data_IF_642881099598
#
_entry.id   IF_642881099598
#
_cell.length_a   1.000
_cell.length_b   1.000
_cell.length_c   1.000
_cell.angle_alpha   90.00
_cell.angle_beta   90.00
_cell.angle_gamma   90.00
#
_symmetry.space_group_name_H-M   'P 1'
#
loop_
_entity.id
_entity.type
_entity.pdbx_description
1 polymer ?
#
# COMPACT_ATOMS: atom_id res chain seq x y z
N UNK A 1 2.33 31.54 5.48
CA UNK A 1 1.12 30.78 5.67
C UNK A 1 1.95 29.77 6.40
N UNK A 2 1.19 29.50 7.71
CA UNK A 2 1.38 28.77 8.43
C UNK A 2 1.40 26.95 8.23
N UNK A 3 2.64 26.55 7.69
CA UNK A 3 2.18 24.64 6.95
C UNK A 3 1.45 24.04 8.46
N UNK A 4 0.62 23.69 7.38
CA UNK A 4 -0.54 22.54 8.35
C UNK A 4 -0.41 21.03 8.29
N UNK A 5 0.36 20.42 7.04
CA UNK A 5 0.97 19.37 5.95
C UNK A 5 1.83 19.30 5.20
N UNK A 6 2.47 18.52 4.78
CA UNK A 6 3.02 18.58 3.16
C UNK A 6 2.69 17.20 3.05
N UNK A 7 2.69 16.81 1.95
CA UNK A 7 1.84 15.81 0.87
C UNK A 7 1.92 16.56 -0.80
N UNK A 8 3.10 15.47 -1.15
CA UNK A 8 2.97 15.15 -2.95
C UNK A 8 3.19 13.91 -3.61
N UNK A 9 2.77 13.28 -3.45
CA UNK A 9 2.70 11.63 -3.56
C UNK A 9 1.95 11.18 -4.90
N UNK A 10 0.67 12.61 -5.12
CA UNK A 10 0.04 12.17 -6.14
C UNK A 10 -0.05 13.39 -6.92
N UNK A 11 -0.46 12.96 -8.72
CA UNK A 11 -0.21 14.14 -9.72
C UNK A 11 -0.99 15.56 -9.43
N UNK A 12 -2.33 15.23 -8.80
CA UNK A 12 -2.95 16.38 -8.61
C UNK A 12 -2.18 17.18 -7.73
N UNK A 13 -1.59 17.36 -6.77
CA UNK A 13 -0.67 18.38 -5.76
C UNK A 13 -0.97 19.13 -6.19
N UNK A 14 -1.37 20.32 -4.97
CA UNK A 14 -1.58 21.56 -5.15
C UNK A 14 -0.36 22.23 -5.96
N UNK A 15 -0.39 22.66 -6.94
CA UNK A 15 0.59 23.57 -7.17
C UNK A 15 1.49 22.82 -8.03
N UNK A 16 1.57 21.61 -8.53
CA UNK A 16 2.46 20.81 -8.68
C UNK A 16 3.68 20.61 -8.10
N UNK A 17 3.28 20.89 -6.60
CA UNK A 17 4.76 21.05 -5.75
C UNK A 17 4.15 20.92 -4.51
N UNK A 18 3.19 20.92 -3.66
CA UNK A 18 2.74 20.30 -2.54
C UNK A 18 1.25 20.83 -2.00
N UNK A 19 0.66 20.01 -1.32
CA UNK A 19 -0.56 20.66 -0.44
C UNK A 19 0.30 20.51 0.58
N UNK A 20 -0.11 21.95 1.22
CA UNK A 20 0.49 22.57 2.89
C UNK A 20 -0.75 23.13 3.44
N UNK A 21 -1.88 23.01 2.79
CA UNK A 21 -2.97 23.89 3.73
C UNK A 21 -3.35 23.14 4.94
N UNK A 22 -4.99 23.21 5.20
CA UNK A 22 -5.71 22.64 6.06
C UNK A 22 -6.43 21.34 5.49
N UNK A 23 -6.65 21.01 4.20
CA UNK A 23 -6.84 19.98 3.17
C UNK A 23 -5.86 19.86 1.84
N UNK A 24 -5.66 18.77 1.50
CA UNK A 24 -5.27 18.15 0.35
C UNK A 24 -6.05 18.44 -1.08
N UNK A 25 -5.90 18.23 -2.17
CA UNK A 25 -6.68 18.27 -3.42
C UNK A 25 -7.51 17.31 -3.29
N UNK A 26 -7.55 16.35 -2.79
CA UNK A 26 -8.04 14.85 -2.53
C UNK A 26 -8.73 14.82 -1.69
N UNK A 27 -9.12 16.12 -0.91
CA UNK A 27 -9.81 15.88 0.26
C UNK A 27 -9.25 15.48 1.83
N UNK A 28 -8.10 14.88 1.59
CA UNK A 28 -7.25 14.38 2.93
C UNK A 28 -7.05 15.78 3.39
N UNK A 29 -7.17 15.66 5.39
CA UNK A 29 -7.01 16.52 6.15
C UNK A 29 -5.86 16.59 6.72
N UNK A 30 -5.77 17.88 7.11
CA UNK A 30 -4.25 18.16 7.28
C UNK A 30 -4.05 17.15 8.63
N UNK A 31 -4.71 16.39 9.94
CA UNK A 31 -4.76 15.65 10.37
C UNK A 31 -4.86 14.31 10.06
N UNK A 32 -5.79 13.99 9.39
CA UNK A 32 -5.16 12.58 8.58
C UNK A 32 -4.05 12.43 7.80
N UNK A 33 -3.39 13.42 6.77
CA UNK A 33 -2.28 13.18 6.35
C UNK A 33 -0.97 13.21 7.85
N UNK A 34 -1.04 13.92 8.82
CA UNK A 34 0.00 13.73 9.76
C UNK A 34 -0.01 12.33 10.34
N UNK A 35 -1.14 11.86 10.65
CA UNK A 35 -1.36 10.52 10.84
C UNK A 35 -0.59 9.35 10.39
N UNK A 36 -0.63 9.61 9.13
CA UNK A 36 -0.04 8.65 7.74
C UNK A 36 1.32 8.76 7.67
N UNK A 37 1.48 10.08 7.97
CA UNK A 37 2.81 10.29 7.94
C UNK A 37 3.44 9.78 9.50
N UNK A 38 2.97 9.98 10.50
CA UNK A 38 2.79 8.83 11.69
C UNK A 38 3.35 7.40 11.40
N UNK A 39 1.88 6.76 10.64
CA UNK A 39 2.47 5.78 10.25
C UNK A 39 3.29 5.08 9.45
N UNK A 40 4.08 5.80 8.62
CA UNK A 40 5.01 5.43 7.84
C UNK A 40 6.17 5.36 8.83
N UNK A 41 6.31 6.52 9.92
CA UNK A 41 7.56 6.57 11.07
C UNK A 41 7.45 5.59 12.30
N UNK A 42 6.46 4.81 12.33
CA UNK A 42 6.30 3.82 12.99
C UNK A 42 6.84 2.35 12.06
N UNK A 43 6.26 2.77 11.32
CA UNK A 43 7.01 1.30 10.40
C UNK A 43 7.90 1.27 9.88
N UNK A 44 8.95 2.22 9.96
CA UNK A 44 10.00 2.69 9.86
C UNK A 44 11.06 1.99 11.19
N UNK A 45 10.48 2.31 12.23
CA UNK A 45 10.57 1.94 13.45
C UNK A 45 10.71 0.17 13.80
N UNK A 46 9.78 0.05 12.73
CA UNK A 46 9.49 -1.70 12.75
C UNK A 46 10.35 -2.22 12.40
N UNK A 47 10.73 -1.13 10.52
CA UNK A 47 12.07 -2.17 10.17
C UNK A 47 13.54 -2.11 10.35
N UNK A 48 13.84 -0.93 11.28
CA UNK A 48 14.43 -1.22 12.03
C UNK A 48 15.10 -2.28 13.00
N UNK A 49 13.62 -2.40 14.02
CA UNK A 49 14.34 -3.42 15.25
C UNK A 49 14.24 -4.30 13.90
N UNK A 50 13.85 -4.74 12.96
CA UNK A 50 13.69 -6.17 11.66
C UNK A 50 15.29 -6.15 11.24
N UNK A 51 16.30 -5.16 11.36
CA UNK A 51 17.50 -5.45 11.09
C UNK A 51 18.38 -6.30 11.73
N UNK A 52 19.21 -7.19 10.63
CA UNK A 52 19.97 -8.57 11.14
C UNK A 52 18.87 -9.88 11.82
N UNK A 53 17.61 -9.72 11.83
CA UNK A 53 16.53 -10.82 11.91
C UNK A 53 16.41 -11.06 11.15
N UNK A 54 16.95 -12.30 10.76
CA UNK A 54 16.90 -13.51 9.44
C UNK A 54 15.56 -13.91 8.66
N UNK A 55 14.30 -14.09 9.93
CA UNK A 55 13.26 -13.73 9.84
C UNK A 55 12.33 -13.62 10.84
N UNK A 56 11.96 -11.96 10.37
CA UNK A 56 11.03 -11.12 10.71
C UNK A 56 9.64 -11.91 11.55
N UNK A 57 9.65 -12.69 9.83
CA UNK A 57 7.67 -13.21 10.19
C UNK A 57 6.96 -12.76 9.42
N UNK A 58 5.65 -13.61 9.15
CA UNK A 58 4.57 -12.72 7.65
C UNK A 58 4.05 -11.83 8.79
N UNK A 59 3.81 -11.73 9.94
CA UNK A 59 3.20 -10.50 10.58
C UNK A 59 3.43 -9.20 10.34
N UNK A 60 5.19 -9.13 10.64
CA UNK A 60 5.87 -7.92 10.29
C UNK A 60 5.78 -7.73 8.86
N UNK A 61 5.88 -8.27 7.51
CA UNK A 61 5.77 -8.11 6.56
C UNK A 61 4.08 -7.64 6.41
N UNK A 62 3.35 -8.12 6.65
CA UNK A 62 2.03 -8.18 6.51
C UNK A 62 1.24 -6.58 7.36
N UNK A 63 1.77 -6.48 8.86
CA UNK A 63 1.96 -5.02 9.02
C UNK A 63 2.47 -3.81 8.28
N UNK A 64 3.53 -3.97 7.76
CA UNK A 64 4.06 -2.69 6.87
C UNK A 64 3.34 -2.79 5.38
N UNK A 65 3.09 -3.73 4.60
CA UNK A 65 2.23 -3.99 3.56
C UNK A 65 0.74 -3.40 3.70
N UNK A 66 0.22 -3.64 4.55
CA UNK A 66 -1.12 -2.95 5.56
C UNK A 66 -1.20 -1.67 5.52
N UNK A 67 -0.35 -1.16 6.18
CA UNK A 67 0.32 0.29 6.66
C UNK A 67 0.66 1.17 5.72
N UNK A 68 1.17 0.56 4.32
CA UNK A 68 1.56 1.29 3.49
C UNK A 68 0.82 1.65 2.86
N UNK A 69 0.10 0.55 2.15
CA UNK A 69 -1.33 0.23 1.20
C UNK A 69 -1.88 1.66 2.22
N UNK A 70 -2.39 1.83 3.64
CA UNK A 70 -3.45 2.75 4.16
C UNK A 70 -3.24 3.85 3.84
N UNK A 71 -1.50 4.36 3.61
CA UNK A 71 -1.15 5.70 3.10
C UNK A 71 -1.01 5.79 1.66
N UNK A 72 -1.85 5.04 1.03
CA UNK A 72 -1.53 5.28 -0.84
C UNK A 72 -2.83 6.23 -0.97
N UNK A 73 -2.90 7.35 -1.82
CA UNK A 73 -3.98 8.32 -2.02
C UNK A 73 -5.18 7.85 -2.19
N UNK A 74 -6.27 8.06 -1.63
CA UNK A 74 -7.44 7.57 -1.72
C UNK A 74 -7.76 6.19 -1.09
N UNK A 75 -7.15 5.63 0.21
CA UNK A 75 -7.10 4.84 0.46
C UNK A 75 -7.70 4.58 2.14
N UNK A 76 -7.41 5.43 2.63
CA UNK A 76 -8.23 5.96 4.02
C UNK A 76 -8.41 7.39 4.48
N UNK A 77 -9.52 7.63 4.81
CA UNK A 77 -9.72 8.83 5.38
C UNK A 77 -9.94 9.26 7.08
N UNK A 78 -10.11 7.80 7.37
CA UNK A 78 -10.83 7.36 8.81
C UNK A 78 -9.34 7.51 10.16
N UNK A 79 -9.68 8.34 10.69
CA UNK A 79 -8.12 8.96 11.65
C UNK A 79 -8.29 7.33 12.42
N UNK A 80 -9.53 7.03 13.38
CA UNK A 80 -9.27 5.92 14.31
C UNK A 80 -8.44 4.71 13.39
N UNK A 81 -9.10 4.71 12.30
CA UNK A 81 -8.53 3.15 11.25
C UNK A 81 -6.72 3.30 11.34
N UNK A 82 -6.40 4.46 11.38
CA UNK A 82 -5.13 5.00 10.98
C UNK A 82 -4.35 4.98 12.56
N UNK A 83 -4.97 4.93 13.60
CA UNK A 83 -4.20 5.01 14.95
C UNK A 83 -4.33 3.86 14.99
N UNK A 84 -4.95 3.06 15.07
CA UNK A 84 -5.52 1.75 14.96
C UNK A 84 -3.90 0.78 14.64
N UNK A 85 -4.32 1.26 13.28
CA UNK A 85 -2.07 0.71 12.49
C UNK A 85 -1.60 1.07 13.09
N UNK A 86 -1.17 2.07 13.65
CA UNK A 86 -0.08 2.71 14.51
C UNK A 86 0.31 1.84 15.33
N UNK A 87 -0.81 1.55 16.21
CA UNK A 87 -0.83 0.47 17.40
C UNK A 87 -0.50 -0.70 17.25
N UNK A 88 -0.79 -1.03 15.80
CA UNK A 88 -0.42 -2.74 15.29
C UNK A 88 0.93 -2.93 15.06
N UNK A 89 1.33 -1.08 14.47
CA UNK A 89 2.64 -1.87 14.29
C UNK A 89 3.71 -1.70 15.47
N UNK A 90 3.42 -0.72 16.05
CA UNK A 90 3.88 -0.65 17.35
C UNK A 90 3.74 -1.81 18.45
N UNK A 91 2.98 -2.60 18.53
CA UNK A 91 2.74 -3.98 19.39
C UNK A 91 3.66 -5.21 18.38
N UNK A 92 3.70 -4.98 17.43
CA UNK A 92 4.56 -6.29 16.53
C UNK A 92 6.55 -5.47 16.72
N UNK A 93 6.40 -4.40 16.71
CA UNK A 93 8.25 -3.93 16.72
C UNK A 93 7.72 -4.28 18.36
N UNK A 94 7.61 -4.14 19.14
CA UNK A 94 7.47 -4.50 21.01
C UNK A 94 7.55 -5.95 21.24
N UNK A 95 6.90 -7.06 20.25
CA UNK A 95 6.44 -7.81 20.42
C UNK A 95 8.19 -8.68 19.34
N UNK A 96 8.58 -7.65 17.99
CA UNK A 96 9.70 -8.60 17.60
C UNK A 96 11.13 -7.85 18.39
N UNK A 97 11.23 -7.16 19.26
CA UNK A 97 12.15 -6.65 19.86
C UNK A 97 12.34 -7.48 21.16
N UNK A 98 11.42 -8.09 21.68
CA UNK A 98 11.06 -8.99 23.20
C UNK A 98 11.69 -10.73 22.72
N UNK A 99 11.41 -11.22 21.08
CA UNK A 99 11.64 -12.44 20.57
C UNK A 99 12.80 -12.72 21.33
N UNK A 100 13.21 -13.88 21.39
CA UNK A 100 14.68 -14.48 21.91
C UNK A 100 15.36 -15.21 19.96
N UNK A 101 15.77 -13.86 19.12
CA UNK A 101 15.33 -13.88 17.77
C UNK A 101 17.15 -13.98 17.60
N UNK A 102 17.42 -15.20 16.81
CA UNK A 102 18.73 -15.66 16.36
C UNK A 102 19.15 -14.21 15.59
N UNK A 103 19.93 -13.00 15.73
CA UNK A 103 20.62 -12.11 15.13
C UNK A 103 21.57 -12.70 14.03
N UNK A 104 21.48 -12.79 12.84
CA UNK A 104 22.63 -12.91 11.74
C UNK A 104 23.96 -12.68 12.19
N UNK A 105 24.87 -13.64 12.32
CA UNK A 105 26.23 -13.16 12.33
C UNK A 105 26.73 -12.68 11.21
N UNK A 106 26.38 -11.61 10.57
CA UNK A 106 26.86 -10.75 9.24
C UNK A 106 28.41 -10.56 9.80
N UNK A 107 29.16 -10.53 8.66
CA UNK A 107 30.72 -9.85 8.95
C UNK A 107 30.95 -8.47 9.03
N UNK A 108 31.31 -8.28 10.56
CA UNK A 108 32.29 -7.23 10.76
C UNK A 108 33.21 -6.62 10.24
N UNK A 109 32.94 -6.04 9.10
CA UNK A 109 33.77 -5.21 8.07
C UNK A 109 34.60 -4.29 9.31
N UNK A 110 35.51 -4.38 10.47
CA UNK A 110 36.22 -3.30 11.24
C UNK A 110 36.78 -2.58 10.60
N UNK A 111 36.39 -1.28 10.40
CA UNK A 111 36.50 0.15 10.34
C UNK A 111 37.59 0.00 11.14
N UNK A 112 38.81 0.02 10.59
CA UNK A 112 39.82 0.28 11.84
C UNK A 112 40.22 0.94 12.85
N UNK A 113 40.08 1.13 13.63
CA UNK A 113 39.99 2.13 14.72
C UNK A 113 38.98 2.52 15.24
N UNK A 114 37.99 2.17 16.28
CA UNK A 114 38.00 2.46 17.85
C UNK A 114 37.64 2.03 19.02
N UNK A 115 37.86 2.25 20.03
CA UNK A 115 38.22 1.66 21.29
C UNK A 115 36.36 1.94 21.57
N UNK A 116 35.91 0.56 22.36
CA UNK A 116 34.93 -0.40 23.03
C UNK A 116 34.01 1.55 23.38
N UNK A 117 33.24 0.90 22.48
CA UNK A 117 31.51 1.24 22.66
C UNK A 117 30.65 0.55 22.86
N UNK A 118 29.78 0.13 23.83
CA UNK A 118 28.62 -0.58 23.76
C UNK A 118 28.01 -1.06 22.24
N UNK A 119 27.42 -2.38 22.43
CA UNK A 119 26.57 -2.60 21.08
C UNK A 119 25.80 -1.12 21.31
N UNK A 120 26.02 -0.94 19.87
CA UNK A 120 25.14 0.15 19.25
C UNK A 120 23.60 0.11 19.22
N UNK A 121 22.74 0.81 20.48
CA UNK A 121 21.14 0.43 20.84
C UNK A 121 20.87 0.88 19.53
N UNK A 122 20.33 0.10 18.98
CA UNK A 122 19.65 0.09 17.47
C UNK A 122 18.73 1.51 17.68
N UNK A 123 18.73 2.35 16.92
CA UNK A 123 17.54 3.34 17.22
C UNK A 123 16.32 3.02 16.63
N UNK A 124 15.64 2.43 17.27
CA UNK A 124 14.04 1.97 17.10
C UNK A 124 12.67 2.61 17.68
N UNK A 125 13.07 4.13 17.51
CA UNK A 125 12.27 4.76 18.27
C UNK A 125 11.41 5.34 15.91
N UNK A 126 10.33 6.04 16.42
CA UNK A 126 9.37 6.18 15.28
C UNK A 126 10.46 7.21 14.79
N UNK A 127 10.48 7.18 13.33
CA UNK A 127 11.05 8.43 11.99
C UNK A 127 10.27 8.83 12.14
N UNK A 128 10.70 10.20 12.20
CA UNK A 128 9.84 11.42 12.21
C UNK A 128 10.21 11.99 10.68
N UNK A 129 8.81 11.72 10.12
CA UNK A 129 8.64 12.23 8.52
C UNK A 129 8.85 13.60 8.34
N UNK A 130 8.68 14.40 9.37
CA UNK A 130 9.11 15.97 9.19
C UNK A 130 10.51 16.31 8.95
N UNK A 131 11.33 15.37 9.12
CA UNK A 131 12.76 15.45 9.09
C UNK A 131 12.94 14.97 7.61
N UNK A 132 12.18 14.17 6.82
CA UNK A 132 12.32 13.87 5.70
C UNK A 132 11.67 14.78 4.38
N UNK A 133 10.43 15.78 4.83
CA UNK A 133 10.04 16.72 4.09
C UNK A 133 10.66 18.17 4.17
N UNK A 134 11.60 18.14 5.42
CA UNK A 134 12.97 19.73 5.63
C UNK A 134 14.16 19.40 5.19
N UNK A 135 14.43 18.00 4.25
CA UNK A 135 15.96 17.54 3.71
C UNK A 135 16.19 18.68 2.76
N UNK A 136 17.23 18.62 1.91
CA UNK A 136 17.87 18.96 0.94
C UNK A 136 16.58 18.21 -0.70
N UNK A 137 16.31 19.39 -1.38
CA UNK A 137 15.10 18.98 -2.40
C UNK A 137 15.65 17.78 -3.37
N UNK A 138 17.22 17.26 -3.58
CA UNK A 138 17.38 16.13 -4.28
C UNK A 138 17.30 14.71 -3.43
N UNK A 139 17.65 15.07 -2.32
CA UNK A 139 17.75 13.82 -1.17
C UNK A 139 15.89 13.46 -0.93
N UNK A 140 15.03 14.82 -0.80
CA UNK A 140 13.56 14.48 -0.24
C UNK A 140 13.20 13.98 -1.74
N UNK A 141 13.68 13.85 -2.90
CA UNK A 141 12.95 13.50 -4.28
C UNK A 141 13.40 12.13 -4.25
N UNK A 142 14.60 11.67 -3.66
CA UNK A 142 15.12 10.09 -3.93
C UNK A 142 14.19 9.60 -3.26
N UNK A 143 14.28 9.84 -1.92
CA UNK A 143 13.67 9.36 -0.48
C UNK A 143 12.34 9.13 -0.57
N UNK A 144 11.81 10.25 -1.19
CA UNK A 144 10.47 9.70 -1.43
C UNK A 144 10.12 9.29 -2.53
N UNK A 145 11.10 9.10 -3.74
CA UNK A 145 10.36 8.05 -4.70
C UNK A 145 10.80 6.80 -4.44
N UNK A 146 11.69 6.24 -3.33
CA UNK A 146 11.85 4.83 -2.90
C UNK A 146 10.51 5.06 -1.96
N UNK A 147 9.71 5.86 -1.50
CA UNK A 147 8.64 5.73 -0.39
C UNK A 147 7.42 5.39 -0.90
N UNK A 148 7.16 5.83 -2.12
CA UNK A 148 5.87 6.28 -3.19
C UNK A 148 6.01 4.87 -3.98
N UNK A 149 7.12 4.49 -4.46
CA UNK A 149 7.44 3.15 -4.51
C UNK A 149 7.26 2.21 -4.01
N UNK A 150 7.54 2.12 -2.73
CA UNK A 150 7.06 1.34 -1.68
C UNK A 150 5.66 0.97 -1.54
N UNK A 151 5.13 1.77 -1.71
CA UNK A 151 3.04 2.17 -1.04
C UNK A 151 2.55 1.80 -2.69
N UNK A 152 3.11 1.90 -3.66
CA UNK A 152 2.61 1.11 -5.08
C UNK A 152 2.96 -0.10 -4.62
N UNK A 153 4.00 -0.73 -4.83
CA UNK A 153 4.04 -2.11 -4.49
C UNK A 153 3.36 -2.69 -3.39
N UNK A 154 3.57 -1.97 -2.43
CA UNK A 154 2.38 -2.49 -0.58
C UNK A 154 0.99 -2.74 -1.47
N UNK A 155 0.26 -2.38 -2.40
CA UNK A 155 -0.90 -2.51 -3.20
C UNK A 155 -0.92 -3.71 -3.73
N UNK A 156 0.29 -3.76 -4.51
CA UNK A 156 0.00 -5.37 -5.42
C UNK A 156 0.44 -6.21 -4.49
N UNK A 157 1.60 -6.22 -3.80
CA UNK A 157 1.36 -7.18 -2.63
C UNK A 157 0.58 -7.80 -1.44
N UNK A 158 -0.06 -6.50 -1.24
CA UNK A 158 -1.80 -6.93 -0.42
C UNK A 158 -2.37 -7.74 -1.06
N UNK A 159 -2.85 -7.18 -2.15
CA UNK A 159 -3.64 -8.42 -3.29
C UNK A 159 -2.97 -10.05 -3.91
N UNK A 160 -1.94 -9.75 -3.76
CA UNK A 160 -1.31 -11.48 -4.06
C UNK A 160 -1.31 -11.83 -2.66
N UNK A 161 -1.42 -11.62 -1.64
CA UNK A 161 -1.75 -11.81 -0.23
C UNK A 161 -2.48 -12.77 0.14
N UNK A 162 -3.90 -11.68 -0.64
CA UNK A 162 -5.14 -12.04 -0.02
C UNK A 162 -5.86 -13.52 -1.30
N UNK A 163 -4.98 -13.75 -2.34
CA UNK A 163 -5.12 -14.92 -2.71
C UNK A 163 -4.15 -16.11 -2.53
N UNK A 164 -2.88 -15.64 -1.11
CA UNK A 164 -2.34 -16.91 -0.80
C UNK A 164 -0.75 -16.39 -1.41
N UNK A 165 -0.62 -16.05 -2.20
CA UNK A 165 0.68 -15.71 -2.47
C UNK A 165 1.91 -14.71 -1.84
N UNK A 166 3.07 -15.10 -1.62
CA UNK A 166 3.91 -14.18 -1.29
C UNK A 166 5.21 -14.19 -1.96
N UNK A 167 6.11 -13.46 -1.61
CA UNK A 167 7.67 -13.58 -2.11
C UNK A 167 8.33 -12.73 -1.07
N UNK A 168 9.54 -13.32 -0.72
CA UNK A 168 11.06 -13.19 -0.09
C UNK A 168 11.51 -11.74 -0.25
N UNK A 169 11.77 -11.90 -2.06
CA UNK A 169 12.74 -10.75 -2.36
C UNK A 169 11.44 -9.41 -1.72
N UNK A 170 10.44 -9.45 -2.31
CA UNK A 170 9.54 -8.31 -2.08
C UNK A 170 9.03 -8.38 -0.60
N UNK A 171 8.96 -9.78 0.43
CA UNK A 171 8.63 -8.81 1.81
C UNK A 171 9.93 -8.14 2.47
N UNK A 172 10.99 -8.82 1.98
CA UNK A 172 12.67 -8.29 2.54
C UNK A 172 12.56 -6.99 2.43
N UNK A 173 12.21 -6.41 0.78
CA UNK A 173 12.80 -5.35 0.15
C UNK A 173 11.78 -4.37 0.57
N UNK A 174 10.89 -4.31 1.01
CA UNK A 174 9.40 -3.70 1.59
C UNK A 174 11.07 -2.68 3.18
N UNK A 175 11.09 -3.98 4.41
CA UNK A 175 12.00 -3.37 5.36
C UNK A 175 13.13 -2.76 5.27
N UNK A 176 13.94 -3.36 3.79
CA UNK A 176 15.47 -2.16 3.59
C UNK A 176 14.39 -1.16 2.76
N UNK A 177 13.83 -0.76 2.01
CA UNK A 177 13.49 0.36 1.82
C UNK A 177 13.57 1.26 2.52
N UNK A 178 12.03 1.04 3.68
CA UNK A 178 12.16 1.70 4.59
C UNK A 178 13.23 2.14 5.58
N UNK A 179 13.65 1.03 6.00
CA UNK A 179 15.56 1.63 6.97
C UNK A 179 16.05 2.48 5.66
N UNK A 180 16.22 2.51 4.59
CA UNK A 180 16.65 3.20 3.65
C UNK A 180 16.66 4.90 3.48
N UNK A 181 15.07 5.07 3.91
CA UNK A 181 14.40 6.31 4.30
C UNK A 181 14.90 7.06 5.38
N UNK A 182 15.37 6.35 6.45
CA UNK A 182 15.66 7.10 7.72
C UNK A 182 17.27 6.92 7.97
N UNK A 183 18.28 6.56 6.61
CA UNK A 183 19.54 6.74 6.79
C UNK A 183 19.92 8.08 6.28
N UNK A 184 21.06 8.50 6.51
CA UNK A 184 21.83 9.75 5.63
C UNK A 184 22.33 8.88 4.41
N UNK A 185 22.51 9.90 3.77
CA UNK A 185 22.63 8.98 2.24
C UNK A 185 22.46 10.33 0.97
N UNK A 186 23.31 10.04 0.14
CA UNK A 186 23.96 10.82 -1.11
C UNK A 186 23.07 10.76 -2.24
N UNK A 187 23.01 11.74 -3.43
CA UNK A 187 22.52 11.05 -4.13
C UNK A 187 22.88 9.65 -4.89
N UNK A 188 24.32 9.59 -4.68
CA UNK A 188 25.06 8.70 -5.65
C UNK A 188 24.57 7.13 -4.92
N UNK A 189 24.41 7.41 -3.40
CA UNK A 189 23.99 6.10 -2.33
C UNK A 189 22.77 5.68 -2.42
N UNK A 190 21.54 6.83 -2.85
CA UNK A 190 20.19 6.52 -2.67
C UNK A 190 19.97 6.33 -3.82
N UNK A 191 21.04 6.12 -5.45
CA UNK A 191 20.13 6.02 -6.55
C UNK A 191 19.97 4.44 -6.69
N UNK A 192 21.15 4.07 -6.68
CA UNK A 192 21.02 2.50 -6.34
C UNK A 192 19.39 1.42 -5.72
N UNK A 193 19.21 2.22 -4.61
CA UNK A 193 18.09 1.60 -3.94
C UNK A 193 16.52 2.26 -4.79
N UNK A 194 16.83 3.43 -5.56
CA UNK A 194 15.16 3.99 -6.53
C UNK A 194 15.37 2.88 -7.36
N UNK A 195 15.99 2.25 -7.70
CA UNK A 195 16.39 1.14 -9.62
C UNK A 195 15.87 0.30 -8.85
N UNK A 196 16.41 -0.37 -7.31
CA UNK A 196 16.06 -1.61 -6.86
C UNK A 196 14.58 -1.87 -6.66
N UNK A 197 13.90 -0.78 -5.84
CA UNK A 197 12.10 -0.61 -5.99
C UNK A 197 12.07 -1.21 -7.23
N UNK A 198 12.53 -0.48 -8.31
CA UNK A 198 11.66 -0.94 -9.88
C UNK A 198 11.71 -1.89 -10.23
N UNK A 199 12.85 -2.80 -9.73
CA UNK A 199 13.21 -4.32 -9.86
C UNK A 199 12.38 -4.91 -9.45
N UNK A 200 12.66 -4.84 -7.80
CA UNK A 200 10.96 -5.76 -6.74
C UNK A 200 10.25 -5.61 -7.14
N UNK A 201 9.64 -4.47 -8.00
CA UNK A 201 8.29 -3.94 -8.08
C UNK A 201 8.04 -5.04 -9.50
N UNK A 202 8.94 -5.67 -10.41
CA UNK A 202 8.26 -6.16 -11.84
C UNK A 202 8.53 -7.51 -10.76
N UNK A 203 8.70 -7.98 -10.28
CA UNK A 203 8.60 -9.05 -9.14
C UNK A 203 7.36 -9.41 -8.52
N UNK A 204 7.00 -8.42 -7.34
CA UNK A 204 5.67 -7.95 -7.01
C UNK A 204 4.21 -7.78 -8.03
N UNK A 205 4.66 -7.36 -9.42
CA UNK A 205 3.82 -7.77 -10.21
C UNK A 205 3.67 -8.88 -10.98
N UNK A 206 4.48 -9.72 -11.36
CA UNK A 206 4.35 -10.98 -12.10
C UNK A 206 3.91 -11.76 -10.56
N UNK A 207 4.35 -11.51 -9.53
CA UNK A 207 3.59 -12.60 -8.17
C UNK A 207 2.01 -12.21 -8.52
N UNK A 208 1.36 -11.07 -8.41
CA UNK A 208 0.12 -10.61 -8.62
C UNK A 208 -0.27 -11.66 -9.81
N UNK A 209 0.22 -11.12 -11.20
CA UNK A 209 -0.45 -11.70 -12.22
C UNK A 209 -0.90 -13.39 -11.82
N UNK A 210 0.55 -13.53 -11.45
CA UNK A 210 0.26 -15.41 -11.30
C UNK A 210 -1.10 -15.88 -10.74
N UNK A 211 -0.61 -14.77 -9.37
CA UNK A 211 -2.10 -15.11 -7.88
C UNK A 211 -3.49 -14.97 -8.82
N UNK A 212 -3.50 -13.84 -9.79
CA UNK A 212 -4.68 -13.63 -10.53
C UNK A 212 -5.17 -14.47 -11.21
N UNK A 213 -4.14 -14.71 -12.51
CA UNK A 213 -4.50 -15.91 -13.58
C UNK A 213 -4.54 -17.15 -12.79
N UNK A 214 -4.22 -17.92 -12.03
CA UNK A 214 -4.01 -19.20 -11.38
C UNK A 214 -4.81 -19.20 -10.86
N UNK A 215 -5.52 -18.16 -10.05
CA UNK A 215 -6.95 -18.44 -9.22
C UNK A 215 -8.22 -18.32 -10.10
N UNK A 216 -8.03 -17.10 -11.21
CA UNK A 216 -9.37 -16.94 -11.89
C UNK A 216 -9.44 -16.98 -13.78
N UNK A 217 -8.16 -18.08 -13.90
CA UNK A 217 -7.72 -17.88 -15.15
C UNK A 217 -7.37 -16.85 -15.62
N UNK A 218 -6.98 -17.07 -17.47
CA UNK A 218 -5.92 -16.27 -18.09
C UNK A 218 -7.07 -15.05 -18.68
N UNK A 219 -7.25 -13.72 -18.40
CA UNK A 219 -7.93 -13.11 -19.17
C UNK A 219 -8.04 -13.34 -20.42
N UNK A 220 -9.33 -13.14 -21.11
CA UNK A 220 -9.79 -13.39 -22.43
C UNK A 220 -10.40 -12.26 -23.12
N UNK A 221 -10.80 -11.73 -24.58
CA UNK A 221 -11.48 -10.96 -24.94
C UNK A 221 -12.82 -11.20 -24.98
N UNK A 222 -13.52 -9.90 -24.31
CA UNK A 222 -14.71 -9.82 -23.84
C UNK A 222 -15.44 -8.50 -23.97
N UNK A 223 -16.99 -9.26 -24.47
CA UNK A 223 -17.74 -7.75 -24.36
C UNK A 223 -18.53 -7.83 -23.15
N UNK A 224 -18.26 -6.46 -22.56
CA UNK A 224 -18.78 -5.86 -21.29
C UNK A 224 -19.85 -4.93 -21.32
N UNK A 225 -21.20 -5.47 -21.00
CA UNK A 225 -22.48 -3.55 -21.07
C UNK A 225 -22.26 -3.08 -20.06
N UNK A 226 -22.69 -1.93 -20.77
CA UNK A 226 -22.35 -0.83 -19.65
C UNK A 226 -24.24 -0.18 -19.47
N UNK A 227 -25.34 -1.31 -19.70
CA UNK A 227 -26.76 -1.45 -19.31
C UNK A 227 -26.80 -1.96 -17.91
N UNK A 228 -27.16 -1.01 -16.79
CA UNK A 228 -27.99 -1.47 -15.81
C UNK A 228 -29.38 -1.91 -16.09
N UNK A 229 -29.40 -3.48 -15.60
CA UNK A 229 -30.77 -4.06 -15.83
C UNK A 229 -31.80 -3.79 -14.71
N UNK A 230 -33.13 -3.49 -14.58
CA UNK A 230 -34.04 -3.56 -13.49
C UNK A 230 -34.08 -4.64 -12.74
N UNK A 231 -33.45 -4.00 -11.35
CA UNK A 231 -33.44 -4.86 -10.11
C UNK A 231 -32.21 -4.33 -8.88
N UNK A 232 -32.67 -5.24 -8.02
CA UNK A 232 -31.60 -4.62 -6.91
C UNK A 232 -30.18 -4.67 -7.98
N UNK A 233 -29.27 -3.74 -7.30
CA UNK A 233 -27.87 -4.36 -7.56
C UNK A 233 -26.87 -3.70 -6.50
N UNK A 234 -25.56 -4.02 -6.74
CA UNK A 234 -24.25 -3.84 -6.06
C UNK A 234 -23.71 -2.96 -6.64
N UNK A 235 -22.87 -2.14 -6.84
CA UNK A 235 -21.48 -1.76 -7.30
C UNK A 235 -20.50 -1.79 -6.49
N UNK A 236 -19.01 -2.82 -6.83
CA UNK A 236 -18.44 -2.90 -6.68
C UNK A 236 -16.73 -2.23 -7.45
N UNK A 237 -16.13 -1.72 -6.40
CA UNK A 237 -14.57 -0.99 -7.15
C UNK A 237 -13.66 -0.80 -6.18
N UNK A 238 -12.75 -0.54 -6.85
CA UNK A 238 -11.55 -0.98 -6.49
C UNK A 238 -10.80 -2.00 -7.31
N UNK A 239 -10.00 -3.07 -6.51
CA UNK A 239 -9.18 -3.93 -7.36
C UNK A 239 -9.15 -4.90 -6.82
N UNK A 240 -9.96 -5.47 -5.56
CA UNK A 240 -9.81 -6.67 -5.36
C UNK A 240 -10.56 -7.99 -5.69
N UNK A 241 -10.12 -8.90 -6.89
CA UNK A 241 -10.73 -9.77 -7.11
C UNK A 241 -11.33 -11.26 -6.02
N UNK A 242 -10.72 -11.13 -4.95
CA UNK A 242 -11.44 -11.94 -3.93
C UNK A 242 -12.24 -11.34 -3.00
N UNK A 243 -12.40 -10.17 -2.64
CA UNK A 243 -14.00 -9.51 -2.37
C UNK A 243 -14.73 -10.19 -3.32
N UNK A 244 -14.96 -9.60 -4.95
CA UNK A 244 -15.40 -9.61 -5.81
C UNK A 244 -15.79 -11.52 -5.94
N UNK A 245 -15.67 -11.99 -5.90
CA UNK A 245 -15.21 -13.84 -5.97
C UNK A 245 -16.43 -13.99 -4.62
N UNK A 246 -16.10 -13.63 -3.19
CA UNK A 246 -16.76 -13.38 -2.29
C UNK A 246 -18.01 -12.98 -2.02
N UNK A 247 -17.78 -11.58 -3.07
CA UNK A 247 -19.57 -10.97 -3.24
C UNK A 247 -20.53 -12.04 -3.98
N UNK A 248 -19.85 -12.53 -5.33
CA UNK A 248 -20.38 -13.18 -6.43
C UNK A 248 -21.20 -14.67 -5.23
N UNK A 249 -20.30 -15.20 -4.65
CA UNK A 249 -20.35 -16.46 -4.28
C UNK A 249 -21.78 -16.11 -3.44
N UNK A 250 -21.28 -15.26 -2.35
CA UNK A 250 -22.52 -14.79 -1.88
C UNK A 250 -24.14 -14.13 -2.39
N UNK A 251 -23.86 -13.32 -3.65
CA UNK A 251 -25.12 -12.91 -3.97
C UNK A 251 -26.03 -14.13 -4.97
N UNK A 252 -25.15 -15.38 -5.20
CA UNK A 252 -25.64 -16.41 -5.95
C UNK A 252 -26.84 -16.79 -5.94
N UNK A 253 -28.13 -16.68 -7.02
CA UNK A 253 -29.56 -17.17 -7.08
C UNK A 253 -30.23 -15.91 -5.96
N UNK A 254 -30.00 -15.17 -5.06
CA UNK A 254 -30.60 -13.64 -4.39
C UNK A 254 -31.17 -12.95 -5.26
N UNK A 255 -30.95 -12.97 -6.65
CA UNK A 255 -31.51 -12.07 -7.99
C UNK A 255 -31.08 -10.47 -7.58
N UNK A 256 -30.11 -10.65 -6.74
CA UNK A 256 -28.86 -9.21 -6.55
C UNK A 256 -27.78 -9.24 -7.88
N UNK A 257 -27.82 -8.30 -8.46
CA UNK A 257 -26.98 -7.65 -10.07
C UNK A 257 -26.00 -7.86 -9.57
N UNK A 258 -24.34 -7.44 -10.24
CA UNK A 258 -23.49 -6.69 -9.47
C UNK A 258 -22.71 -6.27 -10.38
N UNK A 259 -22.30 -4.88 -9.93
CA UNK A 259 -21.51 -4.03 -11.15
C UNK A 259 -20.22 -3.86 -11.15
N UNK A 260 -18.93 -3.88 -11.52
CA UNK A 260 -17.96 -3.25 -11.85
C UNK A 260 -17.91 -2.01 -12.10
N UNK A 261 -17.09 -1.07 -11.87
CA UNK A 261 -16.64 0.61 -11.43
C UNK A 261 -15.45 0.55 -11.48
N UNK A 262 -14.71 1.28 -12.52
CA UNK A 262 -13.59 1.73 -12.07
C UNK A 262 -12.52 0.67 -12.57
N UNK A 263 -11.68 0.21 -12.24
CA UNK A 263 -10.30 -0.52 -11.99
C UNK A 263 -11.09 -2.44 -11.73
N UNK A 264 -12.18 -2.65 -11.42
CA UNK A 264 -12.97 -3.72 -11.38
C UNK A 264 -13.03 -4.30 -12.77
N UNK A 265 -12.99 -3.35 -13.65
CA UNK A 265 -13.42 -3.79 -15.03
C UNK A 265 -12.80 -4.73 -15.76
N UNK A 266 -11.45 -5.07 -15.64
CA UNK A 266 -10.32 -6.30 -15.95
C UNK A 266 -11.23 -7.73 -15.27
N UNK A 267 -12.12 -7.41 -14.37
CA UNK A 267 -12.60 -8.66 -13.82
C UNK A 267 -13.47 -9.51 -14.81
N UNK A 268 -14.53 -9.04 -15.86
CA UNK A 268 -15.04 -9.59 -16.72
C UNK A 268 -14.33 -10.27 -17.69
N UNK A 269 -13.30 -10.27 -18.06
CA UNK A 269 -12.33 -11.03 -18.95
C UNK A 269 -11.65 -12.26 -18.29
N UNK A 270 -11.74 -12.74 -16.47
CA UNK A 270 -11.47 -13.32 -15.89
C UNK A 270 -12.49 -14.89 -16.30
N UNK A 271 -12.17 -15.62 -16.54
CA UNK A 271 -13.66 -16.92 -16.78
C UNK A 271 -13.94 -17.40 -15.45
N UNK A 272 -13.55 -17.62 -14.49
CA UNK A 272 -13.84 -17.77 -13.04
C UNK A 272 -14.72 -16.91 -12.51
N UNK A 273 -14.77 -15.52 -12.76
CA UNK A 273 -15.69 -14.72 -12.16
C UNK A 273 -16.77 -14.35 -13.23
N UNK A 274 -16.36 -14.62 -14.73
CA UNK A 274 -17.32 -14.37 -15.55
C UNK A 274 -18.92 -15.25 -15.72
N UNK A 275 -18.22 -16.46 -15.02
CA UNK A 275 -19.24 -17.53 -15.13
C UNK A 275 -20.15 -17.16 -14.57
N UNK A 276 -20.08 -15.82 -13.37
CA UNK A 276 -21.56 -15.95 -12.56
C UNK A 276 -22.16 -14.56 -13.04
N UNK A 277 -24.04 -15.54 -13.30
CA UNK A 277 -24.62 -14.70 -14.55
C UNK A 277 -25.47 -13.58 -13.70
N UNK A 278 -25.06 -13.35 -12.64
CA UNK A 278 -25.47 -12.04 -11.97
C UNK A 278 -24.46 -11.03 -12.21
N UNK A 279 -23.05 -10.96 -12.15
CA UNK A 279 -21.81 -10.33 -12.70
C UNK A 279 -22.18 -9.35 -14.36
N UNK A 280 -23.46 -8.44 -14.51
CA UNK A 280 -23.77 -8.03 -15.14
C UNK A 280 -23.04 -7.25 -16.17
N UNK A 281 -22.33 -6.39 -15.61
CA UNK A 281 -21.77 -5.33 -17.00
C UNK A 281 -20.73 -4.30 -15.91
N UNK A 282 -20.58 -3.59 -16.44
CA UNK A 282 -19.60 -2.16 -15.56
C UNK A 282 -20.08 -0.45 -16.13
N UNK A 283 -20.46 -0.08 -14.21
CA UNK A 283 -20.79 0.84 -14.26
C UNK A 283 -20.02 2.06 -14.39
N UNK A 284 -20.73 2.93 -14.72
CA UNK A 284 -20.06 4.39 -14.69
C UNK A 284 -18.41 4.50 -16.02
N UNK A 285 -17.32 5.00 -15.25
CA UNK A 285 -16.12 5.47 -15.08
C UNK A 285 -15.28 5.39 -15.01
N UNK A 286 -14.38 6.43 -15.02
CA UNK A 286 -13.31 6.52 -14.42
C UNK A 286 -13.23 6.97 -12.49
N UNK A 287 -12.58 7.18 -11.79
CA UNK A 287 -12.85 7.22 -9.94
C UNK A 287 -13.08 8.14 -9.82
N UNK A 288 -12.80 9.52 -10.84
CA UNK A 288 -12.72 10.88 -10.28
C UNK A 288 -14.35 11.11 -10.50
N UNK A 289 -15.13 10.66 -11.39
CA UNK A 289 -16.46 11.04 -11.80
C UNK A 289 -17.07 10.01 -10.73
N UNK A 290 -16.72 9.70 -9.66
CA UNK A 290 -17.67 8.70 -8.89
C UNK A 290 -18.71 9.11 -7.79
N UNK A 291 -18.53 10.55 -7.69
CA UNK A 291 -19.16 11.60 -6.48
C UNK A 291 -20.19 12.31 -7.66
N UNK A 292 -20.35 11.94 -9.09
CA UNK A 292 -21.40 12.13 -10.13
C UNK A 292 -22.19 10.95 -10.22
N UNK A 293 -21.51 9.98 -9.96
CA UNK A 293 -21.81 8.78 -10.42
C UNK A 293 -22.40 8.10 -9.88
N UNK A 294 -22.16 7.98 -8.14
CA UNK A 294 -22.74 7.13 -7.45
C UNK A 294 -23.95 8.41 -6.41
N UNK A 295 -23.82 9.32 -7.18
CA UNK A 295 -25.17 10.34 -6.26
C UNK A 295 -25.88 9.45 -6.46
N UNK A 296 -26.90 9.51 -5.62
CA UNK A 296 -28.59 9.36 -5.41
C UNK A 296 -28.40 7.81 -6.23
N UNK A 297 -27.99 6.99 -6.22
CA UNK A 297 -27.80 5.43 -7.12
C UNK A 297 -28.66 4.67 -5.63
N UNK A 298 -29.69 3.98 -6.50
CA UNK A 298 -30.94 3.08 -5.59
C UNK A 298 -29.59 2.07 -5.31
N UNK A 299 -28.81 1.70 -4.56
CA UNK A 299 -27.80 0.70 -4.51
C UNK A 299 -26.61 1.03 -3.57
N UNK A 300 -26.16 -0.66 -2.95
CA UNK A 300 -25.24 -0.03 -2.43
C UNK A 300 -23.65 -0.41 -3.26
N UNK A 301 -22.43 0.13 -2.58
CA UNK A 301 -21.03 0.71 -2.89
C UNK A 301 -20.42 -0.39 -1.99
N UNK A 302 -19.25 -1.23 -2.92
CA UNK A 302 -18.56 -1.54 -2.06
C UNK A 302 -16.85 -1.37 -2.64
N UNK A 303 -16.45 -0.10 -2.20
CA UNK A 303 -15.10 -0.16 -2.27
C UNK A 303 -13.95 -0.93 -1.72
N UNK A 304 -13.19 -2.09 -2.17
CA UNK A 304 -12.04 -2.52 -2.30
C UNK A 304 -10.94 -1.93 -1.95
N UNK A 305 -10.57 -1.19 -2.25
CA UNK A 305 -9.56 -0.23 -2.47
C UNK A 305 -10.00 1.25 -2.95
N UNK A 306 -8.83 1.73 -3.13
CA UNK A 306 -8.78 3.44 -3.51
C UNK A 306 -8.91 3.46 -5.15
#
# INVERSE_FOLDING_TARGET
MDQKMFCYQCEQTAGCAGCTGSTGVCGKTAETARLQDQLVGAMIGLARAAEGVECPGDRVYRTVIEGLFTTLTNVSFDDDAIRAQIEKTHREKERLLAAPVKKSAGPREKAAGESGAAASVQDTDDYNLGLLWDMDPDIRSLKSLILFGLKGMAAYAYHALMLGASDETVNQFFLTGLREIAKDGTVESLLPTVLKVGEVNLTCMAMLDAANTGTYGTPIPVSVPLVVERGPFIVVTGHDLKDLELLLKQTEGKGVNIYTHGEMLPAHAYPELRKYPQLKGNFGTAWQNQQKEFADIPAPILFTTN
#
